data_IF_391023342016
#
_entry.id   IF_391023342016
#
_cell.length_a   1.000
_cell.length_b   1.000
_cell.length_c   1.000
_cell.angle_alpha   90.00
_cell.angle_beta   90.00
_cell.angle_gamma   90.00
#
_symmetry.space_group_name_H-M   'P 1'
#
loop_
_entity.id
_entity.type
_entity.pdbx_description
1 polymer ?
#
# COMPACT_ATOMS: atom_id res chain seq x y z
N UNK A 1 2.87 23.43 -28.77
CA UNK A 1 3.57 23.22 -29.93
C UNK A 1 3.96 21.72 -29.70
N UNK A 2 3.04 21.52 -31.20
CA UNK A 2 3.33 19.67 -31.04
C UNK A 2 4.87 19.57 -31.68
N UNK A 3 5.51 18.96 -30.95
CA UNK A 3 7.21 18.47 -31.41
C UNK A 3 6.97 17.24 -32.53
N UNK A 4 6.36 17.14 -33.64
CA UNK A 4 6.76 15.96 -34.61
C UNK A 4 8.48 15.63 -34.54
N UNK A 5 8.82 14.57 -33.86
CA UNK A 5 9.88 14.00 -34.06
C UNK A 5 9.58 12.75 -34.49
N UNK A 6 9.89 11.96 -35.99
CA UNK A 6 9.67 11.21 -35.83
C UNK A 6 10.98 10.03 -35.57
N UNK A 7 10.61 9.01 -34.97
CA UNK A 7 11.48 8.20 -34.66
C UNK A 7 11.53 6.86 -35.64
N UNK A 8 12.20 6.72 -36.50
CA UNK A 8 12.12 5.64 -37.43
C UNK A 8 13.69 4.79 -36.50
N UNK A 9 12.14 3.72 -36.26
CA UNK A 9 13.29 2.32 -35.94
C UNK A 9 12.86 0.91 -35.99
N UNK A 10 14.11 0.32 -36.41
CA UNK A 10 13.24 -1.01 -37.32
C UNK A 10 13.46 -1.78 -35.51
N UNK A 11 13.24 -1.22 -34.35
CA UNK A 11 13.20 -2.21 -33.58
C UNK A 11 11.99 -2.22 -32.64
N UNK A 12 11.42 -3.11 -31.44
CA UNK A 12 10.30 -3.17 -31.23
C UNK A 12 9.76 -2.14 -29.97
N UNK A 13 11.07 -1.64 -29.68
CA UNK A 13 11.25 -0.99 -28.18
C UNK A 13 12.25 0.62 -29.01
N UNK A 14 11.61 1.81 -28.28
CA UNK A 14 12.54 2.77 -28.21
C UNK A 14 12.68 3.58 -27.00
N UNK A 15 13.83 3.81 -26.22
CA UNK A 15 14.48 4.21 -25.42
C UNK A 15 14.55 5.86 -25.79
N UNK A 16 13.75 7.17 -24.29
CA UNK A 16 13.82 8.24 -24.48
C UNK A 16 14.92 8.46 -23.59
N UNK A 17 15.68 9.04 -23.88
CA UNK A 17 17.25 9.16 -22.85
C UNK A 17 16.73 10.54 -22.00
N UNK A 18 17.23 10.60 -20.85
CA UNK A 18 17.29 10.90 -19.89
C UNK A 18 17.32 12.51 -20.18
N UNK A 19 16.03 13.86 -19.69
CA UNK A 19 16.71 15.11 -19.92
C UNK A 19 16.21 15.74 -21.81
N UNK A 20 15.66 14.40 -22.32
CA UNK A 20 14.58 14.80 -23.61
C UNK A 20 13.66 15.36 -23.91
N UNK A 21 12.62 14.99 -22.25
CA UNK A 21 11.33 15.59 -21.87
C UNK A 21 11.05 16.47 -21.34
N UNK A 22 10.54 17.77 -21.13
CA UNK A 22 10.44 18.89 -20.56
C UNK A 22 9.46 18.08 -19.58
N UNK A 23 9.73 18.83 -18.16
CA UNK A 23 9.20 18.28 -16.85
C UNK A 23 7.64 19.23 -17.19
N UNK A 24 6.74 18.56 -16.37
CA UNK A 24 5.29 19.00 -16.30
C UNK A 24 5.04 19.32 -17.92
N UNK A 25 4.78 17.99 -18.89
CA UNK A 25 4.13 18.12 -20.00
C UNK A 25 3.84 17.17 -20.18
N UNK A 26 2.62 16.77 -20.74
CA UNK A 26 1.98 15.67 -21.53
C UNK A 26 2.16 15.24 -22.91
N UNK A 27 2.94 13.98 -22.85
CA UNK A 27 3.55 13.70 -24.31
C UNK A 27 2.61 12.48 -24.96
N UNK A 28 2.29 12.47 -26.30
CA UNK A 28 1.26 11.27 -27.16
C UNK A 28 2.29 11.06 -27.86
N UNK A 29 2.32 9.75 -27.13
CA UNK A 29 3.25 8.77 -28.45
C UNK A 29 2.17 8.28 -29.47
N UNK A 30 2.24 8.26 -31.05
CA UNK A 30 1.32 7.40 -31.88
C UNK A 30 2.46 6.43 -32.92
N UNK A 31 1.80 5.17 -32.53
CA UNK A 31 2.75 4.30 -33.49
C UNK A 31 2.22 4.07 -34.20
N UNK A 32 2.82 4.10 -35.74
CA UNK A 32 1.71 3.91 -37.07
C UNK A 32 2.97 2.55 -37.72
N UNK A 33 2.97 1.82 -38.24
CA UNK A 33 3.09 1.00 -39.01
C UNK A 33 2.93 0.86 -41.02
N UNK A 34 3.95 1.02 -41.53
CA UNK A 34 4.13 0.56 -42.83
C UNK A 34 4.62 -0.21 -42.80
N UNK A 35 3.98 -1.22 -44.03
CA UNK A 35 4.66 -1.91 -44.83
C UNK A 35 5.60 -1.69 -46.06
N UNK A 36 6.82 -1.65 -46.50
CA UNK A 36 7.51 -1.31 -47.38
C UNK A 36 7.28 -1.29 -48.70
N UNK A 37 6.78 -0.27 -49.32
CA UNK A 37 6.56 -0.80 -50.90
C UNK A 37 4.65 -0.77 -51.27
N UNK A 38 3.90 -0.64 -50.03
CA UNK A 38 3.08 -0.99 -49.76
C UNK A 38 1.90 0.87 -49.42
N UNK A 39 1.49 1.55 -49.82
CA UNK A 39 0.86 2.38 -49.19
C UNK A 39 -0.59 2.42 -48.08
N UNK A 40 -0.46 0.96 -47.90
CA UNK A 40 -1.25 0.95 -46.17
C UNK A 40 -0.46 1.11 -45.24
N UNK A 41 -0.95 2.06 -44.29
CA UNK A 41 -0.47 2.09 -42.97
C UNK A 41 -1.59 1.41 -42.10
N UNK A 42 -1.10 1.24 -41.21
CA UNK A 42 -1.91 0.60 -39.74
C UNK A 42 -3.07 2.03 -39.27
N UNK A 43 -3.69 1.36 -38.55
CA UNK A 43 -5.17 2.47 -37.70
C UNK A 43 -3.60 2.70 -36.65
N UNK A 44 -3.65 3.78 -36.19
CA UNK A 44 -2.30 4.53 -34.93
C UNK A 44 -3.16 4.09 -33.60
N UNK A 45 -1.93 3.69 -33.03
CA UNK A 45 -2.16 3.15 -31.68
C UNK A 45 -1.45 4.51 -30.62
N UNK A 46 -2.19 5.09 -30.02
CA UNK A 46 -1.50 6.08 -28.58
C UNK A 46 -1.28 5.48 -27.86
N UNK A 47 -0.24 6.25 -26.88
CA UNK A 47 -0.25 5.98 -25.44
C UNK A 47 0.34 7.27 -24.79
N UNK A 48 -0.09 7.54 -23.82
CA UNK A 48 0.26 8.85 -23.41
C UNK A 48 0.95 9.10 -21.97
N UNK A 49 2.07 9.88 -21.66
CA UNK A 49 2.93 9.86 -20.85
C UNK A 49 2.82 11.07 -20.28
N UNK A 50 2.70 11.55 -18.86
CA UNK A 50 3.11 12.54 -17.72
C UNK A 50 4.39 12.44 -17.49
N UNK A 51 4.90 13.36 -17.80
CA UNK A 51 6.16 13.98 -17.46
C UNK A 51 5.99 14.94 -16.33
N UNK A 52 6.45 14.28 -15.05
CA UNK A 52 6.30 14.85 -13.69
C UNK A 52 7.35 15.69 -13.31
N UNK A 53 7.31 16.57 -12.85
CA UNK A 53 8.59 17.73 -12.69
C UNK A 53 9.71 17.73 -11.73
N UNK A 54 9.62 16.38 -10.92
CA UNK A 54 10.66 16.33 -9.50
C UNK A 54 10.93 15.09 -9.10
N UNK A 55 11.13 14.84 -8.23
CA UNK A 55 11.65 13.66 -7.58
C UNK A 55 9.96 13.22 -6.75
N UNK A 56 9.47 12.09 -6.98
CA UNK A 56 8.41 11.94 -6.29
C UNK A 56 8.00 11.69 -4.83
N UNK A 57 7.69 11.96 -4.08
CA UNK A 57 7.44 11.72 -2.07
C UNK A 57 8.19 9.83 -2.04
N UNK A 58 9.13 9.84 -1.24
CA UNK A 58 9.37 8.56 -0.74
C UNK A 58 8.45 8.26 0.73
N UNK A 59 8.15 7.37 0.26
CA UNK A 59 7.23 6.77 1.57
C UNK A 59 8.01 5.27 1.90
N UNK A 60 8.16 5.31 3.68
CA UNK A 60 8.34 3.99 4.05
C UNK A 60 7.47 4.02 5.37
N UNK A 61 6.96 2.51 5.00
CA UNK A 61 6.09 2.16 5.72
C UNK A 61 7.04 0.94 7.00
N UNK A 62 5.98 1.16 7.58
CA UNK A 62 6.66 0.52 9.45
C UNK A 62 5.41 -0.31 10.23
N UNK A 63 5.51 -1.63 9.78
CA UNK A 63 4.61 -2.55 10.01
C UNK A 63 4.67 -2.97 11.81
N UNK A 64 3.68 -3.60 12.23
CA UNK A 64 3.67 -4.15 13.56
C UNK A 64 4.59 -4.41 14.32
N UNK A 65 5.00 -4.06 15.23
CA UNK A 65 6.34 -4.77 16.15
C UNK A 65 6.26 -6.17 16.91
N UNK A 66 4.79 -6.90 16.52
CA UNK A 66 4.58 -8.01 16.71
C UNK A 66 4.89 -8.62 15.29
N UNK A 67 5.21 -9.60 14.32
CA UNK A 67 5.13 -10.55 13.54
C UNK A 67 3.45 -11.57 13.49
N UNK A 68 2.83 -11.83 14.42
CA UNK A 68 1.54 -12.16 14.35
C UNK A 68 0.99 -11.51 15.39
N UNK A 69 0.00 -10.23 14.93
CA UNK A 69 -0.72 -9.31 16.07
C UNK A 69 -1.89 -10.26 16.73
N UNK A 70 -2.14 -10.47 17.94
CA UNK A 70 -3.53 -10.13 17.94
C UNK A 70 -4.90 -9.95 17.67
N UNK A 71 -6.07 -10.24 17.21
CA UNK A 71 -7.02 -9.72 16.93
C UNK A 71 -8.07 -8.84 18.29
N UNK A 72 -7.39 -9.26 19.69
CA UNK A 72 -7.57 -8.77 20.48
C UNK A 72 -6.88 -7.14 21.32
N UNK A 73 -5.66 -6.99 20.08
CA UNK A 73 -4.80 -5.63 20.68
C UNK A 73 -5.20 -5.13 19.25
N UNK A 74 -4.93 -3.70 19.82
CA UNK A 74 -4.84 -2.71 18.63
C UNK A 74 -3.84 -2.54 17.94
N UNK A 75 -4.31 -2.54 16.81
CA UNK A 75 -3.25 -2.96 15.25
C UNK A 75 -2.25 -1.13 15.21
N UNK A 76 -1.30 -1.23 14.86
CA UNK A 76 -0.52 0.27 14.62
C UNK A 76 0.14 -0.01 13.57
N UNK A 77 -0.03 0.81 12.45
CA UNK A 77 0.63 0.91 11.04
C UNK A 77 1.12 2.10 10.87
N UNK A 78 2.46 2.53 10.60
CA UNK A 78 2.87 3.90 10.75
C UNK A 78 3.72 4.10 8.95
N UNK A 79 3.25 5.33 8.67
CA UNK A 79 4.30 5.47 7.92
C UNK A 79 5.13 6.62 7.91
N UNK A 80 6.50 7.18 7.07
CA UNK A 80 6.89 8.08 7.13
C UNK A 80 7.46 8.76 5.35
N UNK A 81 6.58 9.62 5.11
CA UNK A 81 6.75 10.22 3.95
C UNK A 81 8.08 11.21 4.04
N UNK A 82 8.77 11.24 3.39
CA UNK A 82 9.47 12.36 2.39
C UNK A 82 9.09 12.91 1.24
N UNK A 83 9.09 14.48 1.14
CA UNK A 83 8.87 14.89 -0.38
C UNK A 83 9.84 15.78 -0.63
N UNK A 84 10.77 15.70 -1.69
CA UNK A 84 11.50 16.58 -2.26
C UNK A 84 10.89 18.17 -3.09
N UNK A 85 9.91 17.95 -3.31
CA UNK A 85 9.14 19.25 -3.95
C UNK A 85 9.38 20.68 -3.00
N UNK A 86 9.11 20.13 -1.72
CA UNK A 86 10.00 21.80 -1.09
C UNK A 86 10.75 22.46 -1.14
N UNK A 87 10.52 23.18 -2.46
CA UNK A 87 11.72 23.90 -3.06
C UNK A 87 11.69 25.22 -2.12
N UNK A 88 12.85 25.19 -0.79
CA UNK A 88 12.78 26.89 -0.23
C UNK A 88 12.14 27.58 1.03
N UNK A 89 13.22 28.38 1.35
CA UNK A 89 12.43 28.54 2.73
C UNK A 89 10.92 29.25 3.04
N UNK A 90 10.61 29.65 1.98
CA UNK A 90 9.38 30.77 2.12
C UNK A 90 8.08 30.22 1.84
N UNK A 91 8.05 28.78 1.18
CA UNK A 91 6.80 28.19 0.84
C UNK A 91 6.44 27.07 1.82
N UNK A 92 5.20 26.85 1.93
CA UNK A 92 4.82 25.44 2.53
C UNK A 92 4.75 24.46 1.66
N UNK A 93 5.58 23.63 2.25
CA UNK A 93 5.17 22.21 1.00
C UNK A 93 3.92 22.30 0.52
N UNK A 94 3.99 22.24 -0.87
CA UNK A 94 2.75 21.72 -1.19
C UNK A 94 1.97 20.40 -0.12
N UNK A 95 0.37 20.65 -0.27
CA UNK A 95 -0.58 19.44 0.46
C UNK A 95 -0.24 18.18 -0.27
N UNK A 96 -0.06 16.84 0.70
CA UNK A 96 0.38 15.79 0.01
C UNK A 96 -1.70 15.60 -0.24
N UNK A 97 -1.92 14.61 -1.10
CA UNK A 97 -3.03 13.79 -0.99
C UNK A 97 -2.56 12.96 -1.06
N UNK A 98 -2.83 12.19 0.39
CA UNK A 98 -3.01 10.89 1.22
C UNK A 98 -4.20 10.18 0.68
N UNK A 99 -3.82 8.86 0.65
CA UNK A 99 -4.66 7.89 0.41
C UNK A 99 -4.79 6.65 0.73
N UNK A 100 -5.34 6.03 1.85
CA UNK A 100 -4.82 4.96 2.38
C UNK A 100 -5.54 3.42 1.63
N UNK A 101 -5.42 2.31 1.43
CA UNK A 101 -6.26 1.13 1.28
C UNK A 101 -5.73 -0.07 1.59
N UNK A 102 -6.53 -0.85 2.16
CA UNK A 102 -6.56 -1.84 2.61
C UNK A 102 -7.75 -3.16 2.39
N UNK A 103 -7.18 -4.37 2.03
CA UNK A 103 -8.08 -5.47 1.79
C UNK A 103 -8.90 -6.09 3.02
N UNK A 104 -9.11 -4.77 3.59
CA UNK A 104 -10.20 -5.46 5.04
C UNK A 104 -11.51 -5.64 4.70
N UNK A 105 -12.05 -4.57 3.94
CA UNK A 105 -13.48 -4.95 3.09
C UNK A 105 -13.53 -4.45 1.49
N UNK A 106 -13.55 -5.36 1.02
CA UNK A 106 -13.80 -5.48 -0.34
C UNK A 106 -14.84 -4.47 -0.68
N UNK A 107 -15.58 -4.05 -0.47
CA UNK A 107 -16.78 -3.11 -0.72
C UNK A 107 -16.52 -1.42 -0.52
N UNK A 108 -14.90 -1.77 0.67
CA UNK A 108 -14.66 -0.36 0.84
C UNK A 108 -13.17 0.08 0.79
N UNK A 109 -12.85 0.03 -0.64
CA UNK A 109 -11.17 -0.05 -0.83
C UNK A 109 -10.51 1.08 0.17
N UNK A 110 -10.95 2.36 0.21
CA UNK A 110 -10.12 3.49 0.87
C UNK A 110 -10.79 2.97 2.28
N UNK A 111 -9.38 3.58 3.71
CA UNK A 111 -9.47 3.08 4.78
C UNK A 111 -10.07 4.82 5.30
N UNK A 112 -10.08 5.92 4.64
CA UNK A 112 -10.44 6.57 4.95
C UNK A 112 -12.23 6.89 4.80
N UNK A 113 -12.90 6.59 3.78
CA UNK A 113 -13.99 6.06 3.77
C UNK A 113 -14.68 4.66 4.79
N UNK A 114 -14.02 3.97 5.07
CA UNK A 114 -13.93 3.31 6.31
C UNK A 114 -14.10 3.44 7.59
N UNK A 115 -13.50 4.44 7.71
CA UNK A 115 -13.26 5.42 9.15
C UNK A 115 -14.82 6.22 9.11
N UNK A 116 -15.42 6.84 7.82
CA UNK A 116 -16.17 7.67 7.87
C UNK A 116 -17.91 6.78 8.21
N UNK A 117 -17.64 5.50 7.97
CA UNK A 117 -18.72 4.48 8.04
C UNK A 117 -18.95 3.86 9.14
N UNK A 118 -17.37 3.37 9.18
CA UNK A 118 -17.49 2.29 10.69
C UNK A 118 -16.69 3.14 11.78
N UNK A 119 -16.67 3.95 12.49
CA UNK A 119 -16.24 4.82 13.18
C UNK A 119 -15.20 4.32 14.53
N UNK A 120 -16.30 2.67 14.67
CA UNK A 120 -15.54 1.95 15.70
C UNK A 120 -14.18 1.20 14.82
N UNK A 121 -14.13 1.09 13.89
CA UNK A 121 -13.06 0.44 13.06
C UNK A 121 -11.55 1.05 13.45
N UNK A 122 -11.20 2.22 14.03
CA UNK A 122 -10.73 2.95 14.14
C UNK A 122 -10.30 3.53 15.02
N UNK A 123 -9.16 3.62 15.46
CA UNK A 123 -8.89 4.78 17.24
C UNK A 123 -8.34 5.91 16.89
N UNK A 124 -8.10 6.25 15.57
CA UNK A 124 -8.19 7.86 14.98
C UNK A 124 -8.06 7.94 13.43
N UNK A 125 -8.12 9.50 13.11
CA UNK A 125 -8.46 9.11 11.77
C UNK A 125 -6.74 8.78 11.05
N UNK A 126 -7.10 7.79 10.20
CA UNK A 126 -6.07 7.03 9.22
C UNK A 126 -5.17 8.35 8.67
N UNK A 127 -5.90 9.60 8.11
CA UNK A 127 -5.67 10.77 7.69
C UNK A 127 -4.46 12.04 8.27
N UNK A 128 -5.16 11.76 9.54
CA UNK A 128 -4.46 12.37 10.28
C UNK A 128 -2.68 12.48 10.50
N UNK A 129 -1.95 14.08 10.26
CA UNK A 129 -0.90 13.43 10.53
C UNK A 129 -0.53 13.95 11.38
N UNK A 130 0.47 12.97 12.14
CA UNK A 130 1.38 13.06 13.49
C UNK A 130 2.56 13.99 12.90
N UNK A 131 2.69 15.03 13.22
CA UNK A 131 3.93 15.83 13.07
C UNK A 131 5.08 15.45 12.53
N UNK A 132 5.59 16.88 11.92
CA UNK A 132 5.37 17.90 12.05
C UNK A 132 6.87 18.27 11.75
N UNK A 133 7.71 17.92 10.84
CA UNK A 133 8.73 19.37 9.96
C UNK A 133 8.23 18.81 8.58
N UNK A 134 7.10 20.28 8.34
CA UNK A 134 6.46 20.63 7.29
C UNK A 134 7.35 21.14 6.75
N UNK A 135 7.93 21.96 6.65
CA UNK A 135 8.87 22.77 6.40
C UNK A 135 10.29 22.06 5.64
N UNK A 136 10.39 21.27 6.27
CA UNK A 136 11.12 19.88 5.67
C UNK A 136 10.96 18.99 4.69
N UNK A 137 9.24 18.96 4.27
CA UNK A 137 8.54 18.20 3.73
C UNK A 137 8.55 16.73 4.27
N UNK A 138 8.53 16.75 5.63
CA UNK A 138 8.50 15.53 6.02
C UNK A 138 7.10 15.15 7.49
N UNK A 139 6.59 14.02 6.83
CA UNK A 139 4.67 13.71 7.76
C UNK A 139 4.82 12.58 7.74
N UNK A 140 4.31 12.38 9.14
CA UNK A 140 4.40 11.01 9.52
C UNK A 140 2.33 10.65 9.29
N UNK A 141 2.24 9.51 8.78
CA UNK A 141 0.43 8.75 9.20
C UNK A 141 0.79 7.56 9.76
N UNK A 142 -0.47 7.65 10.07
CA UNK A 142 -0.56 6.28 11.11
C UNK A 142 -2.05 5.78 10.90
N UNK A 143 -2.69 4.22 11.09
CA UNK A 143 -3.40 3.69 11.22
C UNK A 143 -3.14 3.06 12.46
N UNK A 144 -4.72 3.14 13.32
CA UNK A 144 -4.47 2.19 14.57
C UNK A 144 -6.39 1.77 14.20
N UNK A 145 -6.06 0.71 14.08
CA UNK A 145 -6.95 -0.20 14.24
C UNK A 145 -7.55 -0.60 15.33
N UNK A 146 -9.21 -1.05 15.72
CA UNK A 146 -9.62 -1.11 17.23
C UNK A 146 -9.10 -2.60 17.11
N UNK A 147 -9.56 -3.20 18.31
CA UNK A 147 -9.35 -4.26 18.72
C UNK A 147 -10.17 -4.81 18.18
N UNK A 148 -10.43 -6.42 18.20
CA UNK A 148 -11.24 -7.40 17.11
C UNK A 148 -12.00 -7.25 16.04
N UNK A 149 -11.25 -6.25 15.33
CA UNK A 149 -11.88 -5.40 14.44
C UNK A 149 -11.34 -6.41 12.63
N UNK A 150 -9.97 -7.29 13.21
CA UNK A 150 -9.65 -7.81 12.36
C UNK A 150 -9.60 -9.27 12.86
N UNK A 151 -9.54 -10.07 11.80
CA UNK A 151 -10.47 -11.22 11.72
C UNK A 151 -9.14 -12.73 12.36
N UNK A 152 -9.13 -13.18 13.20
CA UNK A 152 -8.26 -14.14 13.50
C UNK A 152 -8.27 -15.18 12.71
N UNK A 153 -6.65 -15.52 12.27
CA UNK A 153 -6.05 -16.38 11.13
C UNK A 153 -5.91 -15.98 9.74
N UNK A 154 -6.65 -14.65 9.52
CA UNK A 154 -6.65 -13.54 8.85
C UNK A 154 -5.35 -13.39 7.68
N UNK A 155 -4.92 -12.83 6.44
CA UNK A 155 -4.05 -11.82 6.39
C UNK A 155 -4.33 -10.54 5.51
N UNK A 156 -4.04 -9.52 5.71
CA UNK A 156 -3.80 -7.92 5.65
C UNK A 156 -3.34 -7.38 4.67
N UNK A 157 -3.13 -6.55 4.35
CA UNK A 157 -2.12 -6.02 3.35
C UNK A 157 -3.02 -4.45 2.90
N UNK A 158 -1.33 -3.10 3.66
CA UNK A 158 -2.23 -2.02 3.84
C UNK A 158 -0.94 -1.21 2.84
N UNK A 159 -1.89 -0.53 1.95
CA UNK A 159 -0.75 0.18 0.67
C UNK A 159 -1.42 1.97 1.05
N UNK A 160 -0.16 2.91 0.82
CA UNK A 160 -0.27 4.42 1.35
C UNK A 160 0.50 4.64 -0.22
N UNK A 161 -0.86 5.54 -0.58
CA UNK A 161 -0.70 6.39 -1.91
C UNK A 161 -0.54 7.80 -1.44
N UNK A 162 0.39 8.46 -1.78
CA UNK A 162 1.34 9.77 -1.72
C UNK A 162 1.05 10.58 -2.99
N UNK A 163 0.50 11.61 -3.45
CA UNK A 163 0.75 12.54 -4.68
C UNK A 163 1.02 13.83 -4.00
N UNK A 164 2.03 14.61 -4.85
CA UNK A 164 2.09 15.89 -4.34
C UNK A 164 2.46 16.19 -6.05
N UNK A 165 2.96 17.68 -6.05
CA UNK A 165 3.39 18.14 -7.27
C UNK A 165 4.21 17.75 -8.23
N UNK A 166 5.12 16.98 -7.61
CA UNK A 166 6.59 16.10 -8.16
C UNK A 166 5.77 14.78 -8.68
N UNK A 167 4.99 14.38 -8.11
CA UNK A 167 4.35 12.92 -8.46
C UNK A 167 4.01 12.19 -7.41
N UNK A 168 3.29 10.74 -7.85
CA UNK A 168 2.91 10.07 -7.26
C UNK A 168 3.88 8.72 -6.43
N UNK A 169 3.60 8.15 -5.46
CA UNK A 169 4.16 7.56 -5.04
C UNK A 169 3.55 6.28 -3.94
N UNK A 170 3.53 5.08 -4.46
CA UNK A 170 2.82 4.11 -3.73
C UNK A 170 3.65 3.24 -3.14
N UNK A 171 3.52 2.75 -1.61
CA UNK A 171 4.16 1.73 -1.07
C UNK A 171 3.10 0.94 -0.31
N UNK A 172 3.18 -0.24 -0.33
CA UNK A 172 2.30 -1.55 0.30
C UNK A 172 3.62 -2.40 1.37
N UNK A 173 2.79 -2.53 2.29
CA UNK A 173 2.88 -3.22 3.59
C UNK A 173 3.02 -4.40 3.26
N UNK A 174 3.89 -6.00 3.81
CA UNK A 174 4.19 -6.90 3.45
C UNK A 174 2.59 -7.14 4.28
N UNK A 175 1.72 -8.41 3.53
CA UNK A 175 1.00 -8.92 4.27
C UNK A 175 1.04 -9.03 5.89
N UNK A 176 0.35 -8.45 6.53
CA UNK A 176 -0.04 -8.92 8.11
C UNK A 176 -0.66 -10.19 8.54
N UNK A 177 -0.26 -11.00 8.97
CA UNK A 177 -1.08 -12.24 9.47
C UNK A 177 -1.52 -12.38 10.78
N UNK A 178 -3.22 -12.00 10.77
CA UNK A 178 -3.22 -12.26 12.37
C UNK A 178 -3.35 -13.43 13.07
N UNK A 179 -2.93 -13.29 14.12
CA UNK A 179 -2.55 -14.38 15.22
C UNK A 179 -3.99 -15.73 15.57
N UNK A 180 -4.27 -16.29 15.34
CA UNK A 180 -5.16 -17.57 15.18
C UNK A 180 -5.22 -18.12 16.66
N UNK A 181 -6.47 -18.41 17.06
CA UNK A 181 -6.10 -18.97 18.63
C UNK A 181 -6.22 -20.26 18.40
N UNK A 182 -5.44 -21.27 19.16
CA UNK A 182 -5.25 -22.70 19.02
C UNK A 182 -6.58 -23.12 18.95
N UNK A 183 -6.81 -24.21 17.93
CA UNK A 183 -8.02 -24.21 16.72
C UNK A 183 -8.31 -25.77 17.41
N UNK A 184 -8.95 -26.42 18.07
CA UNK A 184 -9.69 -28.01 18.84
C UNK A 184 -8.38 -28.54 19.25
N UNK A 185 -8.00 -28.47 20.60
CA UNK A 185 -7.51 -29.52 21.02
C UNK A 185 -8.06 -30.80 21.34
N UNK A 186 -8.20 -31.90 21.63
CA UNK A 186 -8.55 -33.26 22.47
C UNK A 186 -7.93 -33.28 23.53
N UNK A 187 -9.06 -33.32 24.73
CA UNK A 187 -7.88 -34.19 25.51
C UNK A 187 -8.71 -35.43 26.36
N UNK A 188 -7.85 -36.76 26.31
CA UNK A 188 -8.41 -38.24 26.86
C UNK A 188 -7.72 -38.15 27.94
N UNK A 189 -8.60 -38.72 28.57
CA UNK A 189 -8.16 -39.45 30.14
C UNK A 189 -8.13 -40.83 29.65
N UNK A 190 -7.57 -41.39 30.30
CA UNK A 190 -7.20 -42.81 30.77
C UNK A 190 -6.55 -43.16 31.97
N UNK A 191 -7.34 -44.39 32.56
CA UNK A 191 -8.28 -44.54 32.22
C UNK A 191 -9.49 -43.50 32.51
N UNK A 192 -10.90 -43.78 31.61
CA UNK A 192 -11.82 -42.47 31.71
C UNK A 192 -12.82 -42.75 33.20
N UNK A 193 -12.44 -43.53 33.44
CA UNK A 193 -12.97 -44.15 35.29
C UNK A 193 -12.11 -44.72 36.09
N UNK A 194 -12.09 -44.53 37.83
CA UNK A 194 -11.04 -45.46 38.26
C UNK A 194 -11.74 -44.81 39.80
N UNK A 195 -10.96 -45.82 40.87
CA UNK A 195 -10.87 -45.76 42.43
C UNK A 195 -10.17 -44.71 42.93
N UNK A 196 -10.87 -43.74 43.65
CA UNK A 196 -9.89 -43.26 44.43
C UNK A 196 -8.82 -43.19 45.16
N UNK A 197 -7.32 -42.62 44.90
CA UNK A 197 -6.09 -43.36 45.51
C UNK A 197 -5.62 -44.73 45.09
N UNK A 198 -6.27 -45.42 44.03
CA UNK A 198 -5.41 -45.97 43.77
C UNK A 198 -5.89 -46.41 42.49
N UNK A 199 -6.27 -45.70 41.25
CA UNK A 199 -6.58 -45.31 39.56
C UNK A 199 -5.00 -44.57 39.61
N UNK A 200 -4.28 -44.51 38.66
CA UNK A 200 -3.53 -43.23 38.19
C UNK A 200 -4.17 -43.03 37.07
N UNK A 201 -4.76 -41.60 36.87
CA UNK A 201 -4.95 -41.16 35.37
C UNK A 201 -4.01 -40.13 34.88
N UNK A 202 -4.13 -40.65 33.12
CA UNK A 202 -3.04 -40.44 32.15
C UNK A 202 -3.82 -39.37 31.76
N UNK A 203 -3.84 -37.82 31.43
CA UNK A 203 -4.07 -36.79 30.71
C UNK A 203 -2.73 -36.73 29.44
N UNK A 204 -3.80 -37.15 28.32
CA UNK A 204 -3.35 -36.79 26.97
C UNK A 204 -4.04 -35.74 26.03
N UNK A 205 -3.22 -34.82 25.50
CA UNK A 205 -3.55 -33.68 24.61
C UNK A 205 -2.66 -33.79 23.11
N UNK A 206 -2.98 -34.66 22.82
CA UNK A 206 -2.45 -34.28 21.32
C UNK A 206 -2.67 -33.11 20.13
N UNK A 207 -1.74 -32.81 20.48
CA UNK A 207 -1.44 -31.52 19.41
C UNK A 207 -1.65 -32.27 18.41
N UNK A 208 -1.95 -31.06 17.66
CA UNK A 208 -2.17 -31.15 15.89
C UNK A 208 -0.85 -31.06 15.38
#
# INVERSE_FOLDING_TARGET
SVVNTLLSTANTSTVIMQGLLAPYKKYVFELKIAIQGQERISTPVTSTLDVQGGTPPIIALIGPTQTFPNPDKALLIQASVESKCCKGTRFACPEYLATWTADIDPSAPFLHDLYNQKPNFFLADPLATSSTNIAAGKRKYKIILAPNVLIAGSQYSFTLTITDECGTSVSTLPAVQINAPPSSGSCVVNPSSGTALETQFEFNAPGK
#
